data_IF_168694685179
#
_entry.id   IF_168694685179
#
_cell.length_a   1.000
_cell.length_b   1.000
_cell.length_c   1.000
_cell.angle_alpha   90.00
_cell.angle_beta   90.00
_cell.angle_gamma   90.00
#
_symmetry.space_group_name_H-M   'P 1'
#
loop_
_entity.id
_entity.type
_entity.pdbx_description
1 polymer ?
#
# COMPACT_ATOMS: atom_id res chain seq x y z
N UNK A 1 -15.71 -15.86 5.63
CA UNK A 1 -15.36 -16.00 4.30
C UNK A 1 -14.72 -17.90 3.85
N UNK A 2 -14.62 -18.85 3.04
CA UNK A 2 -15.07 -20.04 2.86
C UNK A 2 -13.58 -19.33 2.20
N UNK A 3 -12.71 -20.44 2.63
CA UNK A 3 -11.78 -21.36 1.98
C UNK A 3 -11.48 -21.53 0.63
N UNK A 4 -13.03 -22.51 0.75
CA UNK A 4 -13.07 -22.84 -1.30
C UNK A 4 -13.83 -21.82 -1.65
N UNK A 5 -13.77 -20.79 -1.11
CA UNK A 5 -14.64 -19.93 -2.40
C UNK A 5 -13.65 -18.20 -2.67
N UNK A 6 -12.60 -18.53 -1.67
CA UNK A 6 -10.76 -18.12 -2.18
C UNK A 6 -10.60 -19.14 -3.47
N UNK A 7 -10.27 -20.03 -3.16
CA UNK A 7 -10.02 -21.19 -3.55
C UNK A 7 -10.49 -21.17 -5.40
N UNK A 8 -11.24 -20.91 -5.38
CA UNK A 8 -12.55 -21.00 -6.70
C UNK A 8 -12.05 -20.15 -7.72
N UNK A 9 -12.18 -19.43 -6.49
CA UNK A 9 -12.30 -17.63 -7.44
C UNK A 9 -10.88 -17.38 -7.86
N UNK A 10 -9.66 -17.45 -7.55
CA UNK A 10 -8.13 -17.41 -7.79
C UNK A 10 -7.61 -18.28 -9.00
N UNK A 11 -8.72 -19.62 -8.87
CA UNK A 11 -8.73 -20.50 -9.97
C UNK A 11 -9.30 -19.94 -10.91
N UNK A 12 -10.12 -19.42 -11.59
CA UNK A 12 -10.69 -18.89 -12.42
C UNK A 12 -9.99 -17.94 -13.31
N UNK A 13 -10.36 -18.63 -14.35
CA UNK A 13 -10.01 -17.64 -15.66
C UNK A 13 -10.44 -15.96 -15.84
N UNK A 14 -11.60 -16.04 -14.99
CA UNK A 14 -12.21 -15.05 -15.38
C UNK A 14 -11.46 -13.58 -14.23
N UNK A 15 -10.83 -12.55 -14.74
CA UNK A 15 -9.94 -11.60 -14.10
C UNK A 15 -10.96 -10.79 -12.92
N UNK A 16 -12.33 -10.78 -13.19
CA UNK A 16 -13.19 -9.98 -11.97
C UNK A 16 -13.71 -10.73 -11.04
N UNK A 17 -13.28 -12.19 -10.96
CA UNK A 17 -13.56 -13.00 -10.08
C UNK A 17 -12.10 -12.93 -9.31
N UNK A 18 -11.13 -12.81 -10.37
CA UNK A 18 -9.79 -12.62 -9.47
C UNK A 18 -9.58 -11.38 -8.52
N UNK A 19 -9.63 -10.22 -8.94
CA UNK A 19 -9.74 -8.66 -8.33
C UNK A 19 -10.52 -8.81 -7.09
N UNK A 20 -11.55 -9.54 -7.34
CA UNK A 20 -12.55 -9.20 -6.07
C UNK A 20 -12.04 -10.17 -4.94
N UNK A 21 -11.57 -11.46 -5.69
CA UNK A 21 -10.77 -12.45 -4.23
C UNK A 21 -9.52 -11.44 -3.98
N UNK A 22 -9.04 -10.90 -4.50
CA UNK A 22 -7.62 -10.13 -3.97
C UNK A 22 -8.02 -9.06 -2.59
N UNK A 23 -9.44 -8.56 -3.51
CA UNK A 23 -10.02 -7.36 -2.62
C UNK A 23 -10.32 -7.85 -1.26
N UNK A 24 -10.73 -8.87 -1.32
CA UNK A 24 -12.08 -9.59 -0.47
C UNK A 24 -10.65 -10.54 0.84
N UNK A 25 -9.20 -10.57 -0.06
CA UNK A 25 -8.00 -11.54 0.86
C UNK A 25 -7.44 -10.19 2.03
N UNK A 26 -7.52 -8.98 1.52
CA UNK A 26 -7.14 -8.02 2.82
C UNK A 26 -7.93 -8.27 4.05
N UNK A 27 -9.01 -8.58 4.09
CA UNK A 27 -9.65 -8.17 5.28
C UNK A 27 -9.89 -10.05 5.64
N UNK A 28 -9.37 -11.14 5.17
CA UNK A 28 -9.60 -12.48 5.47
C UNK A 28 -8.99 -13.10 6.58
N UNK A 29 -8.10 -12.09 7.10
CA UNK A 29 -7.12 -13.64 8.71
C UNK A 29 -5.86 -14.23 8.19
N UNK A 30 -5.42 -14.44 9.57
CA UNK A 30 -4.28 -15.38 8.83
C UNK A 30 -4.14 -16.16 8.25
N UNK A 31 -5.40 -16.87 8.44
CA UNK A 31 -5.91 -18.38 7.60
C UNK A 31 -5.86 -18.06 6.24
N UNK A 32 -6.10 -16.85 5.90
CA UNK A 32 -6.04 -17.10 4.38
C UNK A 32 -4.52 -16.88 4.09
N UNK A 33 -3.52 -17.14 4.45
CA UNK A 33 -2.02 -17.12 4.19
C UNK A 33 -1.98 -18.43 3.16
N UNK A 34 -2.82 -19.31 3.06
CA UNK A 34 -2.96 -20.69 2.24
C UNK A 34 -3.00 -20.57 0.83
N UNK A 35 -3.66 -18.68 0.38
CA UNK A 35 -3.99 -18.25 -0.38
C UNK A 35 -2.92 -17.45 -1.21
N UNK A 36 -1.73 -17.41 -0.44
CA UNK A 36 -0.97 -16.40 -1.08
C UNK A 36 0.02 -16.97 -2.18
N UNK A 37 0.24 -18.11 -2.29
CA UNK A 37 1.42 -18.65 -3.03
C UNK A 37 0.08 -18.33 -4.59
N UNK A 38 -0.88 -18.59 -4.78
CA UNK A 38 -1.89 -18.84 -5.93
C UNK A 38 -2.42 -17.47 -6.07
N UNK A 39 -1.94 -16.25 -5.16
CA UNK A 39 -2.21 -14.71 -5.64
C UNK A 39 -0.56 -14.18 -6.38
N UNK A 40 0.22 -14.59 -5.90
CA UNK A 40 1.43 -14.43 -6.42
C UNK A 40 1.41 -14.72 -7.81
N UNK A 41 1.35 -16.07 -7.79
CA UNK A 41 0.97 -16.82 -9.59
C UNK A 41 0.28 -15.79 -10.56
N UNK A 42 -1.26 -15.35 -9.77
CA UNK A 42 -1.70 -14.58 -10.75
C UNK A 42 -0.99 -13.11 -10.94
N UNK A 43 -0.34 -12.53 -10.34
CA UNK A 43 0.43 -11.23 -9.81
C UNK A 43 1.67 -11.61 -11.10
N UNK A 44 2.55 -12.57 -11.13
CA UNK A 44 3.66 -13.20 -11.71
C UNK A 44 2.92 -13.41 -13.68
N UNK A 45 1.62 -13.48 -13.40
CA UNK A 45 1.12 -14.09 -15.08
C UNK A 45 0.31 -12.23 -15.53
N UNK A 46 1.01 -11.19 -15.10
CA UNK A 46 0.67 -10.05 -15.08
C UNK A 46 1.66 -9.01 -15.59
N UNK A 47 1.73 -9.06 -16.84
CA UNK A 47 3.09 -8.46 -17.68
C UNK A 47 3.07 -6.72 -16.88
N UNK A 48 3.24 -6.05 -15.79
CA UNK A 48 3.10 -5.36 -14.60
C UNK A 48 4.42 -4.23 -15.47
N UNK A 49 4.63 -3.96 -16.62
CA UNK A 49 5.98 -3.50 -17.24
C UNK A 49 5.42 -3.23 -18.70
N UNK A 50 3.97 -3.71 -19.15
CA UNK A 50 3.45 -3.65 -20.32
C UNK A 50 2.36 -2.74 -20.22
N UNK A 51 1.26 -2.08 -20.67
CA UNK A 51 -0.03 -1.42 -20.96
C UNK A 51 -1.09 -2.66 -20.19
N UNK A 52 -1.00 -2.37 -18.95
CA UNK A 52 -1.75 -3.40 -18.23
C UNK A 52 -3.41 -2.63 -18.09
N UNK A 53 -4.60 -3.51 -18.58
CA UNK A 53 -5.59 -2.96 -18.66
C UNK A 53 -6.34 -2.64 -16.81
N UNK A 54 -6.98 -1.85 -17.30
CA UNK A 54 -7.51 -1.30 -15.70
C UNK A 54 -7.75 -2.66 -14.56
N UNK A 55 -8.40 -3.67 -15.03
CA UNK A 55 -8.59 -4.31 -14.15
C UNK A 55 -7.46 -5.12 -13.39
N UNK A 56 -6.46 -5.80 -14.10
CA UNK A 56 -5.49 -6.11 -13.86
C UNK A 56 -4.45 -5.23 -13.19
N UNK A 57 -4.29 -3.99 -13.44
CA UNK A 57 -3.73 -3.19 -12.41
C UNK A 57 -4.69 -2.92 -11.27
N UNK A 58 -5.84 -3.28 -10.37
CA UNK A 58 -6.33 -3.30 -9.75
C UNK A 58 -6.43 -4.69 -9.15
N UNK A 59 -5.93 -5.27 -9.46
CA UNK A 59 -5.61 -7.44 -9.12
C UNK A 59 -3.94 -6.76 -8.38
N UNK A 60 -3.36 -6.07 -9.54
CA UNK A 60 -1.87 -5.96 -8.51
C UNK A 60 -1.68 -5.29 -7.31
N UNK A 61 -2.64 -4.19 -7.68
CA UNK A 61 -3.33 -2.91 -6.50
C UNK A 61 -3.01 -3.88 -4.99
N UNK A 62 -4.39 -4.38 -5.15
CA UNK A 62 -5.12 -5.13 -4.24
C UNK A 62 -4.72 -6.13 -3.86
N UNK A 63 -3.75 -7.04 -4.50
CA UNK A 63 -2.73 -8.43 -4.29
C UNK A 63 -1.77 -7.78 -3.42
N UNK A 64 -1.05 -6.93 -3.67
CA UNK A 64 0.08 -6.13 -3.15
C UNK A 64 -0.11 -6.09 -1.49
N UNK A 65 -1.76 -5.47 -1.00
CA UNK A 65 -2.19 -4.93 -0.04
C UNK A 65 -2.03 -6.11 0.79
N UNK A 66 -3.37 -7.19 -0.32
CA UNK A 66 -3.44 -8.42 0.49
C UNK A 66 -2.75 -9.07 1.36
N UNK A 67 -1.39 -8.89 0.32
CA UNK A 67 -0.35 -10.30 0.49
C UNK A 67 0.59 -9.44 1.97
N UNK A 68 0.42 -8.05 1.92
CA UNK A 68 1.51 -7.64 3.25
C UNK A 68 0.40 -7.92 4.23
N UNK A 69 -0.70 -7.63 4.25
CA UNK A 69 -1.47 -7.69 5.61
C UNK A 69 -1.74 -9.12 6.02
N UNK A 70 -1.42 -10.17 5.29
CA UNK A 70 -1.28 -11.49 5.61
C UNK A 70 -0.22 -11.73 6.15
N UNK A 71 0.90 -11.61 5.33
CA UNK A 71 1.84 -11.54 5.85
C UNK A 71 2.47 -10.98 7.29
N UNK A 72 1.87 -9.99 7.06
CA UNK A 72 2.22 -9.08 8.88
C UNK A 72 1.47 -9.80 10.07
N UNK A 73 0.41 -10.51 9.60
CA UNK A 73 -0.80 -11.20 10.37
C UNK A 73 0.07 -12.42 11.13
N UNK A 74 0.74 -13.29 10.43
CA UNK A 74 1.21 -14.49 10.39
C UNK A 74 2.21 -14.35 11.04
N UNK A 75 3.03 -12.78 11.02
CA UNK A 75 4.89 -12.76 11.11
C UNK A 75 5.63 -13.23 10.24
N UNK A 76 6.38 -11.67 9.64
CA UNK A 76 7.62 -11.83 7.96
C UNK A 76 8.37 -13.39 8.88
N UNK A 77 9.04 -13.97 8.21
CA UNK A 77 9.85 -14.80 8.42
C UNK A 77 11.36 -14.54 7.61
N UNK A 78 12.26 -14.04 7.77
CA UNK A 78 13.38 -13.70 6.83
C UNK A 78 13.87 -15.60 5.79
N UNK A 79 13.34 -16.39 6.77
CA UNK A 79 13.83 -17.67 6.37
C UNK A 79 12.80 -18.52 5.62
N UNK A 80 11.97 -17.61 5.80
CA UNK A 80 10.41 -17.93 4.12
C UNK A 80 10.54 -17.44 3.44
N UNK A 81 11.03 -18.80 1.98
CA UNK A 81 10.82 -17.89 1.06
C UNK A 81 9.49 -17.46 0.21
N UNK A 82 8.39 -18.06 0.26
CA UNK A 82 6.94 -16.89 0.39
C UNK A 82 7.00 -15.67 0.64
N UNK A 83 7.73 -15.10 2.12
CA UNK A 83 7.45 -13.92 2.47
C UNK A 83 8.71 -13.22 1.82
N UNK A 84 9.87 -13.91 1.05
CA UNK A 84 10.64 -13.32 0.75
C UNK A 84 10.27 -12.89 -0.49
N UNK A 85 9.39 -13.81 -1.03
CA UNK A 85 8.59 -13.45 -2.50
C UNK A 85 7.48 -12.36 -2.53
N UNK A 86 6.81 -12.42 -1.35
CA UNK A 86 5.74 -11.01 -1.19
C UNK A 86 6.68 -9.94 -0.83
N UNK A 87 7.59 -9.81 -0.28
CA UNK A 87 8.32 -8.70 -0.52
C UNK A 87 8.82 -7.85 -1.29
N UNK A 88 9.49 -9.11 -2.03
CA UNK A 88 10.15 -8.91 -3.31
C UNK A 88 9.09 -8.39 -4.59
N UNK A 89 8.09 -9.12 -4.26
CA UNK A 89 6.97 -8.38 -5.33
C UNK A 89 6.38 -6.88 -5.03
N UNK A 90 6.07 -6.55 -3.91
CA UNK A 90 5.37 -5.49 -3.63
C UNK A 90 6.79 -4.08 -3.50
N UNK A 91 7.70 -4.85 -3.34
CA UNK A 91 9.11 -4.15 -3.66
C UNK A 91 8.94 -3.28 -4.90
N UNK A 92 9.42 -4.70 -6.03
CA UNK A 92 8.99 -4.25 -7.28
C UNK A 92 7.95 -3.33 -7.98
N UNK A 93 7.04 -3.32 -7.21
CA UNK A 93 5.78 -2.69 -7.67
C UNK A 93 6.12 -1.03 -6.67
N UNK A 94 6.62 -0.84 -5.72
CA UNK A 94 6.87 0.96 -5.45
C UNK A 94 7.69 1.01 -6.03
N UNK A 95 8.64 0.23 -6.14
CA UNK A 95 9.88 0.95 -7.51
C UNK A 95 9.68 1.59 -8.95
N UNK A 96 8.22 0.34 -9.36
CA UNK A 96 7.60 0.66 -10.97
C UNK A 96 7.39 2.10 -11.17
N UNK A 97 7.63 2.42 -12.73
CA UNK A 97 8.21 3.54 -13.03
C UNK A 97 6.80 4.24 -12.81
N UNK A 98 6.15 3.41 -13.43
CA UNK A 98 4.35 3.86 -13.51
C UNK A 98 4.20 4.23 -11.83
N UNK A 99 3.46 5.62 -11.76
CA UNK A 99 2.88 5.90 -10.41
C UNK A 99 1.90 5.38 -9.36
N UNK A 100 0.87 4.55 -10.45
CA UNK A 100 -0.39 4.43 -9.59
C UNK A 100 0.28 2.88 -9.50
N UNK A 101 0.88 1.98 -10.27
CA UNK A 101 1.53 0.61 -9.80
C UNK A 101 2.49 1.01 -9.13
N UNK A 102 3.19 2.37 -8.89
CA UNK A 102 3.78 1.97 -7.48
C UNK A 102 3.12 2.96 -5.97
N UNK A 103 2.14 3.46 -6.57
CA UNK A 103 1.39 3.75 -5.31
C UNK A 103 0.85 2.19 -4.26
N UNK A 104 0.49 1.57 -5.27
CA UNK A 104 -0.08 0.16 -4.85
C UNK A 104 1.22 -0.65 -3.90
N UNK A 105 2.07 -0.87 -4.58
CA UNK A 105 3.29 -1.51 -3.85
C UNK A 105 3.56 -0.72 -2.43
N UNK A 106 3.88 0.92 -2.45
CA UNK A 106 3.76 1.63 -0.93
C UNK A 106 2.69 1.53 -0.24
N UNK A 107 1.64 1.36 -0.14
CA UNK A 107 0.42 0.68 0.35
C UNK A 107 0.93 -0.56 0.98
N UNK A 108 1.10 -1.69 -0.08
CA UNK A 108 1.77 -2.26 0.21
C UNK A 108 2.60 -3.26 1.07
N UNK A 109 3.85 -2.20 1.10
CA UNK A 109 4.67 -1.68 2.24
C UNK A 109 4.17 -1.57 3.46
N UNK A 110 3.70 -0.51 4.05
CA UNK A 110 2.91 0.00 4.96
C UNK A 110 2.18 -1.18 5.12
N UNK A 111 1.12 -2.18 4.74
CA UNK A 111 -0.08 -3.52 5.30
C UNK A 111 1.12 -4.51 5.22
N UNK A 112 2.73 -4.77 5.24
CA UNK A 112 3.31 -5.33 5.35
C UNK A 112 3.87 -5.13 6.55
N UNK A 113 4.49 -3.73 6.63
CA UNK A 113 4.49 -3.11 8.41
C UNK A 113 6.23 -3.59 8.50
N UNK A 114 6.79 -3.19 9.69
CA UNK A 114 8.45 -3.09 10.46
C UNK A 114 8.68 -4.27 9.76
N UNK A 115 8.24 -4.90 10.19
CA UNK A 115 8.91 -6.66 9.53
C UNK A 115 8.50 -6.81 7.90
N UNK A 116 9.86 -6.97 7.09
CA UNK A 116 10.84 -6.58 7.17
C UNK A 116 11.73 -5.39 7.21
N UNK A 117 12.57 -4.77 8.54
CA UNK A 117 13.37 -3.71 8.35
C UNK A 117 13.45 -2.58 6.83
N UNK A 118 13.78 -3.77 5.96
CA UNK A 118 13.64 -3.19 4.40
C UNK A 118 12.42 -2.52 4.03
N UNK A 119 11.89 -2.53 4.85
CA UNK A 119 10.21 -1.93 4.07
C UNK A 119 10.31 -0.23 4.87
N UNK A 120 10.56 0.09 6.30
CA UNK A 120 10.51 1.34 6.90
C UNK A 120 12.01 1.71 5.89
N UNK A 121 13.28 1.23 5.46
CA UNK A 121 13.89 2.14 5.15
C UNK A 121 13.72 2.38 2.81
N UNK A 122 12.76 1.31 3.27
CA UNK A 122 12.28 1.92 1.42
C UNK A 122 11.38 2.97 1.50
N UNK A 123 10.64 3.17 2.01
CA UNK A 123 9.49 3.92 2.77
C UNK A 123 10.06 5.18 3.05
N UNK A 124 11.27 5.50 3.70
CA UNK A 124 12.09 6.65 3.72
C UNK A 124 12.85 6.86 2.74
N UNK A 125 13.65 6.10 2.15
CA UNK A 125 14.08 6.66 0.58
C UNK A 125 13.27 6.89 -0.23
N UNK A 126 12.30 6.67 -0.63
CA UNK A 126 10.78 6.83 -1.18
C UNK A 126 9.79 8.54 -0.92
N UNK A 127 10.09 8.78 0.41
CA UNK A 127 9.69 10.02 0.80
C UNK A 127 10.51 10.87 0.75
N UNK A 128 12.01 10.56 0.72
CA UNK A 128 12.91 11.53 0.64
C UNK A 128 13.00 12.14 -0.92
N UNK A 129 13.12 10.73 -1.71
CA UNK A 129 13.47 11.06 -3.43
C UNK A 129 12.46 10.85 -4.45
N UNK A 130 10.99 10.16 -4.19
CA UNK A 130 10.26 9.87 -5.08
C UNK A 130 9.54 11.22 -6.19
N UNK A 131 9.52 11.43 -6.85
CA UNK A 131 8.96 12.80 -7.55
C UNK A 131 8.08 12.85 -8.39
N UNK A 132 7.74 11.15 -8.36
CA UNK A 132 6.45 10.53 -9.26
C UNK A 132 5.17 11.15 -8.96
N UNK A 133 4.55 11.62 -9.72
CA UNK A 133 3.11 11.96 -9.99
C UNK A 133 1.92 11.39 -10.56
N UNK A 134 0.88 11.31 -9.84
CA UNK A 134 -0.39 10.55 -10.25
C UNK A 134 -0.86 11.23 -11.86
N UNK A 135 -1.56 10.87 -12.30
CA UNK A 135 -1.97 10.94 -13.75
C UNK A 135 -2.71 12.69 -13.35
N UNK A 136 -3.47 12.83 -12.61
CA UNK A 136 -3.76 14.10 -12.34
C UNK A 136 -2.86 15.40 -11.82
N UNK A 137 -1.80 14.77 -10.96
CA UNK A 137 -0.08 15.74 -10.95
C UNK A 137 -0.91 16.11 -9.51
N UNK A 138 -1.97 16.20 -8.91
CA UNK A 138 -1.74 16.65 -7.86
C UNK A 138 -1.08 15.45 -6.21
N UNK A 139 -1.05 14.14 -6.67
CA UNK A 139 -0.10 13.92 -5.46
C UNK A 139 0.90 13.21 -5.79
N UNK A 140 2.13 13.23 -5.48
CA UNK A 140 3.10 12.71 -5.43
C UNK A 140 3.07 10.90 -4.58
N UNK A 141 4.12 10.63 -5.02
CA UNK A 141 4.35 9.54 -4.65
C UNK A 141 5.17 9.39 -3.54
N UNK A 142 6.06 10.39 -3.58
CA UNK A 142 6.72 10.93 -2.06
C UNK A 142 5.25 11.07 -0.70
N UNK A 143 4.73 11.92 -1.00
CA UNK A 143 3.62 12.20 -0.06
C UNK A 143 2.71 10.74 0.70
N UNK A 144 2.73 9.91 -0.35
CA UNK A 144 1.98 8.26 -0.54
C UNK A 144 3.35 7.96 0.71
N UNK A 145 4.13 7.95 0.14
CA UNK A 145 5.29 7.14 1.08
C UNK A 145 5.36 7.67 2.52
N UNK A 146 5.44 8.97 2.27
CA UNK A 146 5.29 9.56 3.93
C UNK A 146 4.08 9.17 4.78
N UNK A 147 2.81 9.31 4.11
CA UNK A 147 1.76 8.52 4.75
C UNK A 147 1.57 7.32 5.37
N UNK A 148 2.45 6.65 4.33
CA UNK A 148 2.60 5.00 4.59
C UNK A 148 3.66 4.82 5.73
N UNK A 149 4.61 5.63 5.59
CA UNK A 149 6.21 5.28 7.51
C UNK A 149 4.64 6.06 8.06
N UNK A 150 4.19 6.92 8.45
CA UNK A 150 3.43 7.70 9.42
C UNK A 150 2.90 6.32 10.23
N UNK A 151 1.55 5.68 9.37
CA UNK A 151 1.17 4.60 9.43
C UNK A 151 1.71 3.67 10.41
N UNK A 152 3.06 3.47 9.91
CA UNK A 152 3.23 1.89 10.23
C UNK A 152 4.71 2.11 11.71
N UNK A 153 5.63 3.61 11.56
CA UNK A 153 6.30 4.27 12.20
C UNK A 153 6.62 5.94 12.48
N UNK A 154 5.57 6.25 13.30
CA UNK A 154 4.61 7.40 13.69
C UNK A 154 6.56 8.73 14.08
N UNK A 155 6.94 7.69 15.11
CA UNK A 155 8.23 8.66 15.17
C UNK A 155 9.34 8.62 14.36
N UNK A 156 9.76 7.12 13.73
CA UNK A 156 10.63 8.10 12.24
C UNK A 156 10.17 9.00 11.17
N UNK A 157 8.64 9.03 10.93
CA UNK A 157 7.81 10.01 9.74
C UNK A 157 7.74 11.44 10.71
N UNK A 158 8.16 11.57 11.80
CA UNK A 158 8.27 12.88 12.33
C UNK A 158 9.75 13.53 11.91
N UNK A 159 10.56 12.92 11.79
CA UNK A 159 11.82 13.00 11.24
C UNK A 159 11.61 13.95 10.03
N UNK A 160 10.43 13.45 8.98
CA UNK A 160 10.44 13.84 7.73
C UNK A 160 9.28 15.37 7.67
N UNK A 161 8.22 15.63 8.61
CA UNK A 161 7.70 16.25 9.10
C UNK A 161 7.84 17.39 8.10
N UNK A 162 9.03 18.15 7.80
CA UNK A 162 9.06 19.32 7.60
C UNK A 162 9.70 19.38 6.09
N UNK A 163 10.00 17.69 5.38
CA UNK A 163 10.25 17.68 4.21
C UNK A 163 9.22 18.15 2.91
N UNK A 164 9.56 18.38 1.99
CA UNK A 164 8.42 18.37 0.65
C UNK A 164 6.93 17.45 0.71
N UNK A 165 7.75 16.32 1.06
CA UNK A 165 6.50 15.13 1.29
C UNK A 165 5.54 15.16 2.24
N UNK A 166 6.14 15.63 3.35
CA UNK A 166 5.29 16.24 4.87
C UNK A 166 4.59 17.71 4.17
N UNK A 167 5.03 18.38 3.58
CA UNK A 167 4.65 19.27 3.03
C UNK A 167 3.11 19.12 2.00
N UNK A 168 3.24 18.67 1.33
CA UNK A 168 2.56 17.94 0.20
C UNK A 168 1.56 17.18 1.02
N UNK A 169 1.42 16.18 1.22
CA UNK A 169 0.64 15.32 2.17
C UNK A 169 0.19 16.33 2.97
N UNK A 170 0.00 17.08 4.09
CA UNK A 170 -0.26 18.13 4.39
C UNK A 170 -1.26 18.95 3.98
N UNK A 171 -0.57 19.18 2.52
CA UNK A 171 -1.52 20.31 1.54
C UNK A 171 -2.64 19.33 1.34
N UNK A 172 -2.83 18.05 0.49
CA UNK A 172 -3.07 17.15 0.20
C UNK A 172 -4.77 16.95 1.54
N UNK A 173 -4.25 16.80 2.93
CA UNK A 173 -5.49 16.63 3.72
C UNK A 173 -6.05 17.75 3.89
N UNK A 174 -5.61 18.95 3.87
CA UNK A 174 -6.57 20.38 3.94
C UNK A 174 -7.53 20.11 2.78
N UNK A 175 -6.91 19.97 1.58
CA UNK A 175 -7.08 20.28 0.46
C UNK A 175 -9.24 19.04 0.42
N UNK A 176 -8.67 17.65 0.60
CA UNK A 176 -9.62 16.60 0.74
C UNK A 176 -10.54 16.93 1.52
N UNK A 177 -10.06 17.16 3.04
CA UNK A 177 -11.11 17.54 4.01
C UNK A 177 -12.16 19.02 3.99
N UNK A 178 -11.39 20.45 3.41
CA UNK A 178 -12.30 21.43 2.89
C UNK A 178 -13.35 20.13 1.81
N UNK A 179 -12.91 19.17 0.53
CA UNK A 179 -13.87 18.94 -0.17
C UNK A 179 -14.91 17.84 0.26
N UNK A 180 -14.35 17.21 1.53
CA UNK A 180 -15.43 16.14 2.54
C UNK A 180 -15.15 16.13 3.70
N UNK A 181 -15.79 17.15 4.08
CA UNK A 181 -15.91 17.60 5.56
C UNK A 181 -16.34 16.91 6.43
N UNK A 182 -17.41 16.21 6.15
CA UNK A 182 -18.30 15.25 6.74
C UNK A 182 -17.02 13.95 6.70
N UNK A 183 -16.80 13.39 6.17
CA UNK A 183 -16.11 12.43 6.06
C UNK A 183 -14.29 12.97 7.08
N UNK A 184 -14.16 13.89 6.91
CA UNK A 184 -12.77 14.30 7.40
C UNK A 184 -12.07 14.10 8.90
N UNK A 185 -13.89 14.38 9.49
CA UNK A 185 -13.94 14.44 10.92
C UNK A 185 -14.14 13.01 11.42
N UNK A 186 -14.79 12.51 10.76
CA UNK A 186 -14.85 10.93 11.00
C UNK A 186 -14.18 9.80 11.92
N UNK A 187 -13.97 9.16 12.43
CA UNK A 187 -13.56 8.03 12.83
C UNK A 187 -11.95 7.67 12.18
N UNK A 188 -12.47 7.26 11.20
CA UNK A 188 -11.55 6.84 10.35
C UNK A 188 -11.27 8.30 9.30
N UNK A 189 -11.25 9.21 9.22
CA UNK A 189 -11.32 10.76 8.76
C UNK A 189 -9.64 11.23 8.58
N UNK A 190 -9.40 11.62 7.56
CA UNK A 190 -8.00 11.86 7.17
C UNK A 190 -7.61 13.17 8.13
N UNK A 191 -8.19 13.87 9.11
CA UNK A 191 -7.76 14.71 10.15
C UNK A 191 -7.24 13.92 10.92
N UNK A 192 -8.25 13.01 11.65
CA UNK A 192 -7.72 11.73 12.96
C UNK A 192 -6.77 11.08 12.10
N UNK A 193 -6.27 10.87 11.00
CA UNK A 193 -4.89 9.80 10.63
C UNK A 193 -4.19 10.81 10.98
N UNK A 194 -4.25 12.22 10.54
CA UNK A 194 -3.01 13.60 10.21
C UNK A 194 -3.14 14.68 11.23
N UNK A 195 -3.85 14.00 12.52
CA UNK A 195 -4.23 15.05 13.48
C UNK A 195 -2.75 15.82 13.74
N UNK A 196 -2.11 14.08 14.23
CA UNK A 196 -0.76 14.08 15.38
C UNK A 196 0.36 15.14 14.68
N UNK A 197 0.30 15.08 12.99
CA UNK A 197 1.44 15.77 12.43
C UNK A 197 0.94 17.55 12.49
N UNK A 198 -0.64 18.10 12.15
CA UNK A 198 -1.01 18.68 12.55
C UNK A 198 -0.37 19.92 13.93
N UNK A 199 0.14 18.59 15.48
CA UNK A 199 0.34 19.36 16.49
C UNK A 199 2.42 19.32 16.34
N UNK A 200 2.89 18.38 15.60
CA UNK A 200 3.95 18.34 15.70
C UNK A 200 4.51 19.54 14.16
N UNK A 201 3.60 19.70 13.45
CA UNK A 201 4.03 21.31 12.54
C UNK A 201 3.47 22.53 13.35
N UNK A 202 2.79 22.26 14.43
CA UNK A 202 2.03 23.52 14.80
C UNK A 202 2.79 25.13 14.56
N UNK A 203 1.69 25.73 14.11
CA UNK A 203 1.34 26.83 14.24
C UNK A 203 3.06 28.22 13.83
N UNK A 204 2.85 27.30 12.13
CA UNK A 204 4.05 28.85 11.61
C UNK A 204 3.48 29.82 11.07
#
# INVERSE_FOLDING_TARGET
MDTEWFTSRLASTDRRSQWWAAVQLMNAGPESSVHLFRLLDICDGIDIDSDVSELEHWITFYAARASGRIVQSIGYDVGNQLHKRVFDWIERLALHRNPERAIGGIWGLADLGTPPAATVDLLVELTLTDTRRDPTGEHTARSVAFRMLARIDRTAAVRYADTDAGREFIANVRRWSEDNPERATGPNGILTEAGWLIAEIGEQ
#
